data_IF_271941554546
#
_entry.id   IF_271941554546
#
_cell.length_a   1.000
_cell.length_b   1.000
_cell.length_c   1.000
_cell.angle_alpha   90.00
_cell.angle_beta   90.00
_cell.angle_gamma   90.00
#
_symmetry.space_group_name_H-M   'P 1'
#
loop_
_entity.id
_entity.type
_entity.pdbx_description
1 polymer ?
#
# COMPACT_ATOMS: atom_id res chain seq x y z
N UNK A 1 14.08 18.59 14.93
CA UNK A 1 13.15 18.37 14.34
C UNK A 1 12.64 16.76 14.75
N UNK A 2 11.37 16.73 15.23
CA UNK A 2 11.22 15.46 15.80
C UNK A 2 10.99 14.52 14.66
N UNK A 3 10.62 13.07 15.15
CA UNK A 3 10.35 12.15 14.27
C UNK A 3 8.60 12.20 14.05
N UNK A 4 8.29 12.79 14.74
CA UNK A 4 6.04 13.18 14.82
C UNK A 4 6.43 14.55 14.63
N UNK A 5 7.36 15.44 13.90
CA UNK A 5 7.04 16.91 14.27
C UNK A 5 6.05 17.25 12.65
N UNK A 6 4.83 17.98 13.41
CA UNK A 6 3.71 18.20 12.39
C UNK A 6 2.44 17.51 12.02
N UNK A 7 2.46 16.60 13.10
CA UNK A 7 1.15 15.37 12.51
C UNK A 7 0.19 15.21 13.55
N UNK A 8 -0.21 16.02 13.86
CA UNK A 8 -1.41 16.33 15.18
C UNK A 8 -2.95 15.45 14.01
N UNK A 9 -3.12 16.20 12.94
CA UNK A 9 -4.50 16.19 12.18
C UNK A 9 -3.90 14.34 11.30
N UNK A 10 -3.09 14.74 10.89
CA UNK A 10 -2.48 13.61 10.04
C UNK A 10 -2.81 12.05 10.54
N UNK A 11 -2.18 12.02 11.80
CA UNK A 11 -2.30 10.67 12.45
C UNK A 11 -3.32 10.64 13.28
N UNK A 12 -4.57 11.56 13.36
CA UNK A 12 -5.41 11.44 14.20
C UNK A 12 -6.58 10.42 13.64
N UNK A 13 -7.01 9.78 13.88
CA UNK A 13 -8.02 8.53 13.93
C UNK A 13 -9.59 9.43 13.04
N UNK A 14 -10.13 9.00 12.31
CA UNK A 14 -11.34 9.40 11.60
C UNK A 14 -12.24 9.43 12.89
N UNK A 15 -12.90 10.53 12.58
CA UNK A 15 -14.45 10.68 13.53
C UNK A 15 -15.42 9.49 13.84
N UNK A 16 -15.36 8.64 15.15
CA UNK A 16 -16.07 7.24 15.79
C UNK A 16 -15.27 6.10 14.95
N UNK A 17 -14.22 6.36 14.62
CA UNK A 17 -13.11 5.14 14.13
C UNK A 17 -12.09 5.33 15.34
N UNK A 18 -12.28 5.41 16.85
CA UNK A 18 -11.46 4.77 17.41
C UNK A 18 -11.45 3.77 18.15
N UNK A 19 -10.08 3.09 18.45
CA UNK A 19 -9.90 1.88 19.64
C UNK A 19 -9.96 0.59 18.58
N UNK A 20 -10.58 0.44 18.25
CA UNK A 20 -11.16 -1.33 17.17
C UNK A 20 -10.02 -0.91 15.98
N UNK A 21 -9.46 -2.10 15.50
CA UNK A 21 -8.81 -2.36 14.51
C UNK A 21 -9.27 -3.69 13.59
N UNK A 22 -9.97 -3.74 12.65
CA UNK A 22 -10.84 -4.71 12.08
C UNK A 22 -10.10 -6.32 11.64
N UNK A 23 -10.49 -7.51 12.43
CA UNK A 23 -9.69 -8.75 12.08
C UNK A 23 -9.61 -8.62 10.83
N UNK A 24 -10.33 -8.38 9.39
CA UNK A 24 -9.52 -7.48 8.24
C UNK A 24 -8.29 -7.47 7.48
N UNK A 25 -7.82 -6.67 8.31
CA UNK A 25 -6.20 -6.56 8.08
C UNK A 25 -5.50 -6.99 8.54
N UNK A 26 -5.40 -8.32 9.34
CA UNK A 26 -4.37 -9.38 9.86
C UNK A 26 -4.52 -10.37 9.04
N UNK A 27 -6.03 -10.83 8.78
CA UNK A 27 -6.37 -11.99 7.91
C UNK A 27 -5.96 -12.00 6.22
N UNK A 28 -5.45 -10.25 6.24
CA UNK A 28 -5.42 -10.16 4.45
C UNK A 28 -3.87 -10.63 4.17
N UNK A 29 -4.00 -11.31 2.89
CA UNK A 29 -2.53 -11.70 2.31
C UNK A 29 -1.65 -10.83 1.57
N UNK A 30 -0.90 -10.67 2.04
CA UNK A 30 0.28 -9.75 0.68
C UNK A 30 1.18 -10.48 0.53
N UNK A 31 1.63 -10.80 -1.38
CA UNK A 31 2.34 -11.31 -1.72
C UNK A 31 3.37 -10.39 -2.24
N UNK A 32 4.78 -10.54 -2.58
CA UNK A 32 5.65 -9.96 -3.19
C UNK A 32 5.55 -9.20 -4.43
N UNK A 33 5.78 -7.97 -5.01
CA UNK A 33 5.13 -7.58 -6.02
C UNK A 33 3.81 -7.12 -6.29
N UNK A 34 3.15 -6.83 -4.67
CA UNK A 34 1.93 -6.31 -4.53
C UNK A 34 2.09 -4.98 -4.92
N UNK A 35 0.82 -4.17 -5.18
CA UNK A 35 0.77 -2.56 -5.09
C UNK A 35 0.10 -2.73 -3.50
N UNK A 36 0.53 -1.61 -2.61
CA UNK A 36 -0.38 -1.00 -1.51
C UNK A 36 -0.01 0.38 -0.98
N UNK A 37 -0.90 1.11 -0.10
CA UNK A 37 -0.82 2.09 0.44
C UNK A 37 -0.66 2.15 1.57
N UNK A 38 0.70 3.19 1.97
CA UNK A 38 0.87 3.31 3.63
C UNK A 38 -0.42 4.24 3.90
N UNK A 39 -0.93 3.72 5.18
CA UNK A 39 -1.91 4.38 6.05
C UNK A 39 -1.55 4.22 7.34
N UNK A 40 -1.15 5.19 7.65
CA UNK A 40 -0.53 5.53 9.61
C UNK A 40 -2.04 4.77 10.42
N UNK A 41 -2.04 4.16 10.99
CA UNK A 41 -3.13 3.93 12.33
C UNK A 41 -2.58 4.26 13.51
N UNK A 42 -2.83 5.14 14.17
CA UNK A 42 -2.46 5.88 15.57
C UNK A 42 -2.52 4.70 16.88
N UNK A 43 -3.67 4.29 16.89
CA UNK A 43 -3.76 3.09 17.64
C UNK A 43 -2.49 1.61 18.34
N UNK A 44 -1.87 2.26 17.03
CA UNK A 44 -0.45 1.12 17.18
C UNK A 44 0.86 1.51 16.99
N UNK A 45 1.16 1.62 17.93
CA UNK A 45 2.82 2.60 17.75
C UNK A 45 4.02 1.89 17.22
N UNK A 46 3.84 0.68 17.04
CA UNK A 46 5.11 0.11 16.49
C UNK A 46 5.02 -0.30 14.74
N UNK A 47 6.69 -0.09 14.48
CA UNK A 47 6.49 -0.12 12.84
C UNK A 47 5.84 0.78 12.01
N UNK A 48 5.77 1.91 12.78
CA UNK A 48 5.15 3.38 12.17
C UNK A 48 5.92 4.12 11.39
N UNK A 49 5.57 4.21 10.06
CA UNK A 49 6.39 5.24 8.97
C UNK A 49 6.35 6.60 9.07
N UNK A 50 7.32 7.33 8.35
CA UNK A 50 7.56 8.28 8.97
C UNK A 50 6.57 9.56 8.06
N UNK A 51 6.07 10.14 8.84
CA UNK A 51 5.21 11.41 8.11
C UNK A 51 5.28 11.31 6.50
N UNK A 52 6.73 11.61 5.67
CA UNK A 52 6.55 11.74 4.37
C UNK A 52 6.29 10.23 3.85
N UNK A 53 6.03 9.41 4.49
CA UNK A 53 5.35 8.02 3.61
C UNK A 53 4.06 8.00 3.43
N UNK A 54 3.16 8.92 4.39
CA UNK A 54 2.17 9.03 4.90
C UNK A 54 0.86 8.92 3.69
N UNK A 55 0.32 8.35 2.95
CA UNK A 55 -0.70 8.26 1.16
C UNK A 55 0.10 8.21 0.09
N UNK A 56 1.80 7.08 0.32
CA UNK A 56 2.20 6.99 -0.64
C UNK A 56 2.04 5.30 -1.14
N UNK A 57 1.61 5.41 -2.49
CA UNK A 57 1.76 3.91 -2.95
C UNK A 57 3.21 3.29 -3.20
N UNK A 58 3.36 2.23 -2.93
CA UNK A 58 4.59 1.45 -2.70
C UNK A 58 4.50 0.28 -3.29
N UNK A 59 6.03 -1.20 -3.91
CA UNK A 59 5.62 -2.11 -4.00
C UNK A 59 6.10 -3.11 -2.83
N UNK A 60 5.70 -4.29 -2.57
CA UNK A 60 5.70 -4.94 -1.58
C UNK A 60 7.25 -6.16 -2.34
N UNK A 61 8.51 -5.88 -1.51
CA UNK A 61 9.81 -6.36 -2.09
C UNK A 61 10.31 -7.91 -0.89
N UNK A 62 9.89 -7.34 0.61
CA UNK A 62 9.60 -8.79 1.13
C UNK A 62 8.22 -8.81 2.12
N UNK A 63 8.00 -10.01 2.77
CA UNK A 63 7.02 -10.02 3.21
C UNK A 63 7.69 -11.10 4.55
N UNK A 64 7.15 -10.62 6.32
CA UNK A 64 7.97 -10.74 7.19
C UNK A 64 6.46 -11.29 8.20
N UNK A 65 7.03 -11.82 9.43
CA UNK A 65 5.87 -12.86 10.28
C UNK A 65 4.49 -11.70 10.86
N UNK A 66 4.77 -9.95 10.48
CA UNK A 66 4.50 -9.46 11.38
C UNK A 66 3.92 -7.68 10.66
N UNK A 67 5.13 -7.57 9.22
CA UNK A 67 4.82 -6.80 8.48
C UNK A 67 5.77 -6.74 7.14
N UNK A 68 5.40 -5.88 6.31
CA UNK A 68 5.62 -5.68 4.75
C UNK A 68 7.31 -5.10 4.87
N UNK A 69 7.80 -5.35 3.76
CA UNK A 69 8.96 -4.64 3.49
C UNK A 69 8.12 -3.63 1.64
N UNK A 70 8.55 -2.73 2.22
CA UNK A 70 7.76 -1.65 0.86
C UNK A 70 9.07 -0.87 -0.05
N UNK A 71 9.13 -0.73 -0.98
CA UNK A 71 9.53 -0.21 -1.54
C UNK A 71 8.85 1.44 -1.98
N UNK A 72 9.58 2.69 -1.82
CA UNK A 72 8.99 4.02 -2.13
C UNK A 72 9.98 4.48 -2.93
N UNK A 73 9.26 4.89 -4.26
CA UNK A 73 10.31 6.51 -4.71
C UNK A 73 10.35 7.84 -4.21
N UNK A 74 11.27 8.09 -3.56
CA UNK A 74 11.62 9.29 -3.08
C UNK A 74 12.26 10.56 -3.53
N UNK A 75 12.06 11.99 -3.88
CA UNK A 75 12.63 12.41 -4.27
C UNK A 75 13.36 13.08 -3.24
N UNK A 76 14.58 13.16 -3.53
CA UNK A 76 16.25 13.98 -2.81
C UNK A 76 16.77 14.93 -3.45
N UNK A 77 16.28 16.21 -3.14
CA UNK A 77 16.55 17.45 -4.13
C UNK A 77 16.48 17.10 -5.90
N UNK A 78 17.56 17.01 -6.49
CA UNK A 78 17.00 16.56 -7.54
C UNK A 78 17.09 15.04 -8.24
N UNK A 79 17.34 14.12 -7.44
CA UNK A 79 16.98 12.89 -8.05
C UNK A 79 16.27 12.22 -7.25
N UNK A 80 15.57 10.89 -7.96
CA UNK A 80 15.24 10.31 -7.02
C UNK A 80 15.39 8.73 -6.86
N UNK A 81 15.24 8.56 -5.43
CA UNK A 81 15.98 7.53 -4.27
C UNK A 81 14.92 6.39 -4.07
N UNK A 82 15.47 5.18 -4.68
CA UNK A 82 14.32 4.14 -4.03
C UNK A 82 14.28 3.91 -2.52
N UNK A 83 13.60 4.35 -1.76
CA UNK A 83 13.69 3.94 0.05
C UNK A 83 12.84 2.70 0.22
N UNK A 84 13.47 1.96 0.68
CA UNK A 84 13.19 0.32 1.55
C UNK A 84 12.56 0.86 2.88
N UNK A 85 11.27 0.42 3.01
CA UNK A 85 10.68 0.43 5.04
C UNK A 85 10.36 -0.59 5.31
N UNK A 86 10.28 -1.25 6.37
CA UNK A 86 9.51 -2.02 6.84
C UNK A 86 8.53 -1.35 7.69
N UNK A 87 7.34 -2.12 7.14
CA UNK A 87 5.84 -1.33 7.95
C UNK A 87 5.00 -2.22 8.03
N UNK A 88 4.21 -2.69 9.53
CA UNK A 88 3.77 -3.43 10.01
C UNK A 88 2.04 -3.23 8.94
N UNK A 89 1.51 -4.64 8.96
CA UNK A 89 0.36 -4.91 8.53
C UNK A 89 -0.21 -3.98 8.70
N UNK A 90 -0.92 -3.24 10.21
CA UNK A 90 -1.85 -2.31 10.60
C UNK A 90 -1.43 -0.83 10.00
N UNK A 91 -0.54 -0.59 9.46
CA UNK A 91 -0.17 0.48 8.69
C UNK A 91 -0.07 0.74 7.08
N UNK A 92 -1.04 -0.46 7.05
CA UNK A 92 -0.88 -0.74 5.06
C UNK A 92 -2.06 -1.05 4.74
N UNK A 93 -2.84 -0.57 3.08
CA UNK A 93 -3.68 -1.39 2.82
C UNK A 93 -3.43 -1.83 1.60
N UNK A 94 -4.26 -2.38 0.92
CA UNK A 94 -4.07 -3.00 -0.56
C UNK A 94 -4.19 -1.70 -1.23
N UNK A 95 -3.70 -1.72 -2.59
CA UNK A 95 -4.08 -0.78 -3.18
C UNK A 95 -4.78 -1.32 -4.56
N UNK A 96 -6.01 0.07 -5.17
CA UNK A 96 -7.06 -0.81 -5.85
C UNK A 96 -6.45 0.18 -7.34
N UNK A 97 -5.16 0.82 -7.56
CA UNK A 97 -4.78 1.38 -8.91
C UNK A 97 -4.29 0.35 -10.00
N UNK A 98 -4.40 -0.93 -9.66
CA UNK A 98 -4.25 -1.75 -10.48
C UNK A 98 -5.53 -2.97 -11.27
N UNK A 99 -6.73 -2.43 -10.34
CA UNK A 99 -7.37 -3.40 -10.32
C UNK A 99 -8.20 -3.08 -11.77
N UNK A 100 -8.21 -1.41 -12.19
CA UNK A 100 -8.96 -1.63 -13.39
C UNK A 100 -8.29 -1.81 -15.30
N UNK A 101 -6.76 -2.01 -15.02
CA UNK A 101 -5.78 -2.62 -15.42
C UNK A 101 -6.27 -4.05 -15.95
N UNK A 102 -6.18 -4.68 -14.62
CA UNK A 102 -6.04 -6.64 -14.86
C UNK A 102 -7.89 -6.43 -15.48
N UNK A 103 -8.91 -5.94 -14.65
CA UNK A 103 -10.03 -5.98 -15.65
C UNK A 103 -10.38 -5.97 -17.26
N UNK A 104 -9.57 -4.54 -17.83
CA UNK A 104 -9.46 -4.11 -19.00
C UNK A 104 -8.59 -5.96 -19.88
N UNK A 105 -7.44 -5.97 -19.15
CA UNK A 105 -6.54 -6.94 -19.84
C UNK A 105 -7.49 -8.06 -19.86
N UNK A 106 -8.15 -8.74 -19.06
CA UNK A 106 -8.54 -10.08 -18.97
C UNK A 106 -10.03 -9.64 -20.26
N UNK A 107 -10.88 -8.64 -20.63
CA UNK A 107 -11.76 -8.52 -21.30
C UNK A 107 -11.17 -8.48 -22.45
N UNK A 108 -9.48 -7.79 -22.65
CA UNK A 108 -8.99 -7.92 -23.84
C UNK A 108 -8.69 -9.11 -24.57
N UNK A 109 -8.60 -9.83 -23.22
CA UNK A 109 -7.64 -11.16 -23.91
C UNK A 109 -8.73 -12.13 -24.81
N UNK A 110 -9.74 -11.99 -23.74
CA UNK A 110 -11.44 -12.98 -23.89
C UNK A 110 -11.80 -12.66 -24.95
N UNK A 111 -11.58 -11.17 -25.65
CA UNK A 111 -12.60 -10.80 -27.03
C UNK A 111 -11.24 -11.62 -28.40
N UNK A 112 -9.72 -10.77 -28.02
CA UNK A 112 -8.65 -11.63 -28.86
C UNK A 112 -8.93 -13.41 -29.12
N UNK A 113 -9.20 -13.78 -28.17
CA UNK A 113 -9.57 -14.88 -28.19
C UNK A 113 -10.86 -15.76 -29.00
N UNK A 114 -11.82 -14.87 -28.99
CA UNK A 114 -13.30 -15.11 -29.55
C UNK A 114 -13.15 -14.69 -31.04
N UNK A 115 -12.39 -13.54 -30.87
CA UNK A 115 -12.23 -13.41 -32.58
C UNK A 115 -11.13 -14.64 -33.31
N UNK A 116 -10.47 -15.07 -32.35
CA UNK A 116 -9.46 -15.85 -32.68
C UNK A 116 -10.26 -17.37 -33.83
N UNK A 117 -11.16 -17.53 -32.52
CA UNK A 117 -11.98 -18.72 -32.72
C UNK A 117 -13.00 -18.72 -33.70
N UNK A 118 -13.72 -17.15 -34.30
CA UNK A 118 -14.56 -17.28 -35.08
C UNK A 118 -13.05 -17.02 -36.52
N UNK A 119 -12.26 -16.51 -36.31
CA UNK A 119 -11.66 -16.67 -37.46
C UNK A 119 -11.43 -15.22 -37.85
N UNK A 120 -11.88 -14.37 -37.41
CA UNK A 120 -11.69 -12.68 -37.46
C UNK A 120 -11.05 -12.41 -36.44
#
# INVERSE_FOLDING_TARGET
AGLRKGTRHMFTRGFRNHGYIPLTTYLRNYKVGDYIDIKVNAAIHKGMPHKWYQGKTGVVWNVTKRALGVEINKRVGNRIIPKRLHVRVEHVQPSRCREDFMKRRASNDAMKHEAKVKGE
#
